data_IF_753056766046
#
_entry.id   IF_753056766046
#
_cell.length_a   1.000
_cell.length_b   1.000
_cell.length_c   1.000
_cell.angle_alpha   90.00
_cell.angle_beta   90.00
_cell.angle_gamma   90.00
#
_symmetry.space_group_name_H-M   'P 1'
#
loop_
_entity.id
_entity.type
_entity.pdbx_description
1 polymer ?
#
# COMPACT_ATOMS: atom_id res chain seq x y z
N UNK A 1 -14.52 -36.15 20.44
CA UNK A 1 -14.72 -35.62 19.01
C UNK A 1 -14.47 -34.18 19.23
N UNK A 2 -13.04 -34.07 19.04
CA UNK A 2 -12.84 -32.47 18.93
C UNK A 2 -11.98 -32.17 17.80
N UNK A 3 -11.97 -32.71 16.80
CA UNK A 3 -11.03 -32.21 16.11
C UNK A 3 -11.64 -32.34 14.57
N UNK A 4 -12.48 -30.46 14.52
CA UNK A 4 -12.62 -29.75 13.16
C UNK A 4 -13.00 -28.48 13.42
N UNK A 5 -12.44 -28.11 14.61
CA UNK A 5 -12.98 -26.20 14.26
C UNK A 5 -11.66 -25.30 13.51
N UNK A 6 -10.77 -26.19 13.13
CA UNK A 6 -9.14 -25.17 12.27
C UNK A 6 -9.63 -24.99 11.13
N UNK A 7 -10.31 -26.49 10.52
CA UNK A 7 -10.64 -26.63 8.85
C UNK A 7 -11.28 -25.31 7.97
N UNK A 8 -11.86 -25.18 9.24
CA UNK A 8 -13.49 -24.03 8.15
C UNK A 8 -13.17 -22.51 8.19
N UNK A 9 -11.47 -22.28 9.52
CA UNK A 9 -11.13 -20.57 9.19
C UNK A 9 -10.04 -20.32 7.57
N UNK A 10 -9.38 -21.23 7.47
CA UNK A 10 -8.89 -21.59 5.78
C UNK A 10 -9.79 -20.98 4.57
N UNK A 11 -10.98 -21.71 4.94
CA UNK A 11 -11.48 -21.64 3.54
C UNK A 11 -12.59 -20.70 3.41
N UNK A 12 -12.20 -19.79 3.96
CA UNK A 12 -13.20 -18.29 3.91
C UNK A 12 -12.30 -17.26 3.70
N UNK A 13 -10.84 -17.09 3.44
CA UNK A 13 -10.29 -16.10 3.10
C UNK A 13 -10.70 -15.21 1.76
N UNK A 14 -11.95 -14.52 1.49
CA UNK A 14 -11.88 -13.60 0.52
C UNK A 14 -11.38 -12.53 0.43
N UNK A 15 -11.44 -12.17 -1.08
CA UNK A 15 -10.65 -11.06 -1.27
C UNK A 15 -10.90 -10.13 -2.28
N UNK A 16 -11.40 -8.82 -2.11
CA UNK A 16 -11.42 -7.46 -2.88
C UNK A 16 -10.71 -7.28 -3.84
N UNK A 17 -11.48 -8.17 -5.27
CA UNK A 17 -10.34 -7.36 -6.20
C UNK A 17 -11.66 -6.75 -7.20
N UNK A 18 -11.19 -5.12 -7.27
CA UNK A 18 -11.96 -4.85 -8.22
C UNK A 18 -13.51 -4.29 -7.84
N UNK A 19 -14.01 -4.42 -6.66
CA UNK A 19 -15.15 -4.57 -5.83
C UNK A 19 -15.94 -5.63 -5.83
N UNK A 20 -15.25 -7.03 -6.43
CA UNK A 20 -15.63 -8.23 -6.53
C UNK A 20 -14.89 -9.27 -5.67
N UNK A 21 -15.83 -9.75 -4.40
CA UNK A 21 -15.32 -10.89 -3.70
C UNK A 21 -15.29 -12.13 -4.36
N UNK A 22 -13.62 -12.47 -4.23
CA UNK A 22 -13.22 -13.54 -4.62
C UNK A 22 -13.13 -15.28 -3.34
N UNK A 23 -13.52 -15.79 -3.37
CA UNK A 23 -12.78 -16.80 -2.64
C UNK A 23 -11.20 -17.11 -2.88
N UNK A 24 -10.36 -16.94 -1.83
CA UNK A 24 -8.90 -17.36 -2.44
C UNK A 24 -8.67 -18.41 -2.38
N UNK A 25 -9.40 -19.50 -1.72
CA UNK A 25 -9.43 -20.78 -2.80
C UNK A 25 -9.92 -21.07 -4.04
N UNK A 26 -10.77 -20.38 -5.09
CA UNK A 26 -11.67 -20.64 -6.10
C UNK A 26 -10.15 -19.74 -6.76
N UNK A 27 -9.38 -19.18 -6.76
CA UNK A 27 -8.23 -18.38 -7.63
C UNK A 27 -7.20 -19.82 -8.09
N UNK A 28 -6.38 -19.71 -9.27
CA UNK A 28 -5.91 -20.30 -9.75
C UNK A 28 -4.44 -19.94 -8.76
N UNK A 29 -3.38 -20.95 -9.18
CA UNK A 29 -2.21 -20.51 -8.51
C UNK A 29 -1.35 -19.24 -9.30
N UNK A 30 -1.92 -18.94 -11.03
CA UNK A 30 -1.31 -17.96 -11.50
C UNK A 30 -1.65 -16.67 -10.62
N UNK A 31 -3.36 -16.92 -10.61
CA UNK A 31 -3.66 -15.63 -10.07
C UNK A 31 -3.50 -14.94 -8.77
N UNK A 32 -3.04 -16.61 -7.23
CA UNK A 32 -2.41 -16.47 -6.53
C UNK A 32 -1.28 -15.37 -6.37
N UNK A 33 -0.16 -15.52 -7.42
CA UNK A 33 1.20 -15.10 -7.78
C UNK A 33 0.51 -13.56 -7.90
N UNK A 34 -0.05 -13.25 -8.84
CA UNK A 34 -0.22 -12.17 -9.16
C UNK A 34 -0.60 -11.51 -7.92
N UNK A 35 -1.47 -11.55 -7.36
CA UNK A 35 -2.07 -11.15 -6.44
C UNK A 35 -1.19 -10.47 -5.56
N UNK A 36 -0.01 -11.71 -5.08
CA UNK A 36 0.88 -11.57 -3.83
C UNK A 36 1.85 -10.76 -4.50
N UNK A 37 2.45 -10.99 -6.34
CA UNK A 37 3.01 -9.24 -6.46
C UNK A 37 2.48 -8.39 -6.53
N UNK A 38 0.74 -8.01 -6.85
CA UNK A 38 0.26 -6.91 -6.56
C UNK A 38 0.43 -6.02 -5.29
N UNK A 39 0.13 -6.68 -4.35
CA UNK A 39 -0.06 -6.47 -2.95
C UNK A 39 2.13 -5.97 -2.48
N UNK A 40 2.47 -6.88 -3.09
CA UNK A 40 4.00 -6.51 -3.14
C UNK A 40 4.27 -4.82 -3.65
N UNK A 41 3.59 -4.70 -4.99
CA UNK A 41 3.81 -2.99 -5.40
C UNK A 41 2.94 -2.48 -4.83
N UNK A 42 1.75 -2.35 -4.12
CA UNK A 42 1.40 -1.67 -3.79
C UNK A 42 2.08 -1.10 -2.20
N UNK A 43 2.44 -2.06 -1.23
CA UNK A 43 3.52 -1.72 -0.50
C UNK A 43 4.81 -0.98 -1.10
N UNK A 44 5.02 -1.08 -1.83
CA UNK A 44 5.94 -0.17 -2.44
C UNK A 44 5.80 1.14 -3.14
N UNK A 45 4.61 1.34 -3.28
CA UNK A 45 3.64 2.97 -4.06
C UNK A 45 3.40 3.07 -2.20
N UNK A 46 2.95 2.67 -1.36
CA UNK A 46 2.59 3.51 -0.07
C UNK A 46 3.99 3.85 0.19
N UNK A 47 5.15 3.31 0.08
CA UNK A 47 6.47 3.90 0.97
C UNK A 47 6.78 5.02 0.10
N UNK A 48 6.47 4.96 -1.26
CA UNK A 48 7.55 6.11 -2.23
C UNK A 48 6.40 7.05 -1.94
N UNK A 49 5.04 6.70 -1.76
CA UNK A 49 4.47 8.23 -1.45
C UNK A 49 4.60 8.68 -0.34
N UNK A 50 4.89 7.88 1.04
CA UNK A 50 5.62 8.82 2.06
C UNK A 50 7.16 9.64 2.64
N UNK A 51 7.67 9.06 1.45
CA UNK A 51 9.07 9.48 1.14
C UNK A 51 8.72 10.91 0.18
N UNK A 52 7.96 10.85 -0.69
CA UNK A 52 7.23 11.91 -1.50
C UNK A 52 6.72 12.86 -0.59
N UNK A 53 6.09 12.84 0.32
CA UNK A 53 5.80 13.63 1.31
C UNK A 53 6.63 14.53 2.24
N UNK A 54 7.57 13.78 2.88
CA UNK A 54 8.54 14.27 3.37
C UNK A 54 9.53 15.23 2.62
N UNK A 55 9.79 14.57 1.24
CA UNK A 55 10.41 15.68 0.24
C UNK A 55 9.49 16.69 -0.25
N UNK A 56 8.74 16.78 -0.07
CA UNK A 56 7.56 17.63 -0.54
C UNK A 56 7.73 18.89 0.91
N UNK A 57 7.76 18.28 1.69
CA UNK A 57 7.78 19.07 3.22
C UNK A 57 9.36 20.29 3.37
N UNK A 58 10.41 19.08 3.05
CA UNK A 58 11.71 20.09 2.79
C UNK A 58 11.77 21.11 1.46
N UNK A 59 11.25 20.50 0.68
CA UNK A 59 10.97 22.09 -0.42
C UNK A 59 10.39 22.95 0.11
N UNK A 60 9.13 22.67 0.57
CA UNK A 60 8.86 24.29 1.19
C UNK A 60 9.11 24.61 2.22
N UNK A 61 10.06 24.06 3.34
CA UNK A 61 11.14 24.98 3.95
C UNK A 61 11.93 25.53 3.45
N UNK A 62 12.54 24.69 2.55
CA UNK A 62 13.32 25.38 1.70
C UNK A 62 13.25 26.61 0.93
N UNK A 63 11.64 26.61 0.18
CA UNK A 63 11.47 27.76 -0.53
C UNK A 63 10.83 29.01 0.46
N UNK A 64 10.32 28.93 1.59
CA UNK A 64 10.33 29.80 2.46
C UNK A 64 11.66 30.40 3.01
N UNK A 65 12.71 29.30 3.59
CA UNK A 65 13.44 30.10 3.94
C UNK A 65 14.62 31.44 2.73
N UNK A 66 14.08 30.72 1.53
CA UNK A 66 14.89 31.67 0.55
C UNK A 66 14.20 32.69 0.15
N UNK A 67 12.32 32.83 0.54
CA UNK A 67 11.49 34.15 0.36
C UNK A 67 11.96 34.80 1.06
N UNK A 68 12.82 34.43 2.44
CA UNK A 68 13.24 35.21 3.81
C UNK A 68 14.56 36.24 2.91
N UNK A 69 15.59 35.68 2.75
CA UNK A 69 16.94 35.79 2.06
C UNK A 69 16.84 36.64 0.54
N UNK A 70 15.75 36.82 -0.05
CA UNK A 70 15.25 37.98 -0.90
C UNK A 70 14.94 38.69 -0.33
N UNK A 71 13.86 38.82 0.69
CA UNK A 71 13.21 40.13 0.71
C UNK A 71 13.84 40.57 2.07
N UNK A 72 15.32 40.37 2.77
CA UNK A 72 16.60 41.10 3.45
C UNK A 72 17.29 42.13 2.76
N UNK A 73 17.02 41.55 1.19
CA UNK A 73 17.79 42.59 0.83
C UNK A 73 17.18 43.79 -0.40
N UNK A 74 15.97 44.47 0.07
CA UNK A 74 15.57 45.79 -0.20
C UNK A 74 14.66 46.45 0.77
#
# INVERSE_FOLDING_TARGET
MLENSLETAAASLSINIDGEEYKLSDLSDAARSQLTNMQAVDRQIADIQQQLAIMQTARNAYATALKGEIAEKH
#
